data_IF_010681941480
#
_entry.id   IF_010681941480
#
_cell.length_a   1.000
_cell.length_b   1.000
_cell.length_c   1.000
_cell.angle_alpha   90.00
_cell.angle_beta   90.00
_cell.angle_gamma   90.00
#
_symmetry.space_group_name_H-M   'P 1'
#
loop_
_entity.id
_entity.type
_entity.pdbx_description
1 polymer ?
#
# COMPACT_ATOMS: atom_id res chain seq x y z
N UNK A 1 19.71 9.65 18.60
CA UNK A 1 18.13 10.53 18.60
C UNK A 1 17.26 9.90 17.87
N UNK A 2 16.39 9.71 17.83
CA UNK A 2 14.75 9.52 16.77
C UNK A 2 14.04 10.98 16.94
N UNK A 3 13.95 11.09 15.08
CA UNK A 3 13.79 12.16 14.73
C UNK A 3 11.84 12.26 14.26
N UNK A 4 11.54 11.06 14.48
CA UNK A 4 10.15 10.64 14.62
C UNK A 4 9.69 9.66 15.28
N UNK A 5 8.92 9.65 16.37
CA UNK A 5 8.19 8.28 16.64
C UNK A 5 6.77 7.92 16.94
N UNK A 6 6.21 6.86 15.95
CA UNK A 6 4.90 6.65 15.81
C UNK A 6 4.97 4.97 16.95
N UNK A 7 3.80 5.49 17.95
CA UNK A 7 3.62 4.45 18.76
C UNK A 7 2.33 3.93 18.22
N UNK A 8 2.35 2.39 17.95
CA UNK A 8 1.58 1.46 17.11
C UNK A 8 -0.55 1.70 18.55
N UNK A 9 0.08 1.63 19.36
CA UNK A 9 -1.99 2.09 20.26
C UNK A 9 -1.97 3.02 20.10
N UNK A 10 -1.24 4.38 19.51
CA UNK A 10 -1.77 5.91 19.51
C UNK A 10 -2.26 5.72 17.69
N UNK A 11 -2.30 4.86 16.99
CA UNK A 11 -2.33 4.93 15.31
C UNK A 11 -3.32 4.55 15.33
N UNK A 12 -4.19 5.49 14.54
CA UNK A 12 -5.87 5.55 14.17
C UNK A 12 -5.71 5.20 12.41
N UNK A 13 -5.95 4.08 12.51
CA UNK A 13 -5.83 3.88 10.73
C UNK A 13 -7.11 4.72 10.30
N UNK A 14 -7.30 5.11 8.38
CA UNK A 14 -8.38 5.60 7.90
C UNK A 14 -8.82 4.74 6.98
N UNK A 15 -10.37 4.74 6.77
CA UNK A 15 -10.56 3.93 5.56
C UNK A 15 -9.54 4.35 4.32
N UNK A 16 -9.38 3.13 3.43
CA UNK A 16 -8.73 2.99 2.54
C UNK A 16 -9.34 4.40 1.70
N UNK A 17 -8.02 5.41 0.59
CA UNK A 17 -9.18 6.33 0.02
C UNK A 17 -8.80 6.21 -1.24
N UNK A 18 -8.92 5.17 -1.54
CA UNK A 18 -8.66 4.82 -2.93
C UNK A 18 -9.84 4.10 -3.61
N UNK A 19 -10.14 3.52 -4.76
CA UNK A 19 -11.06 3.11 -5.17
C UNK A 19 -10.89 1.40 -4.75
N UNK A 20 -11.79 0.44 -3.98
CA UNK A 20 -11.36 -0.60 -3.17
C UNK A 20 -12.84 -1.24 -3.49
N UNK A 21 -12.71 -2.34 -3.07
CA UNK A 21 -14.41 -3.19 -1.86
C UNK A 21 -13.57 -3.77 -1.40
N UNK A 22 -14.65 -3.86 -0.46
CA UNK A 22 -14.71 -4.57 1.10
C UNK A 22 -14.63 -3.61 2.16
N UNK A 23 -13.66 -3.99 3.17
CA UNK A 23 -13.47 -3.33 3.82
C UNK A 23 -11.77 -3.56 4.12
N UNK A 24 -11.06 -2.03 3.98
CA UNK A 24 -9.50 -1.63 3.60
C UNK A 24 -9.21 -0.84 4.37
N UNK A 25 -8.44 -0.61 5.58
CA UNK A 25 -7.96 0.31 6.30
C UNK A 25 -6.55 0.60 5.97
N UNK A 26 -5.79 1.60 6.17
CA UNK A 26 -4.52 2.71 6.01
C UNK A 26 -4.47 3.29 6.94
N UNK A 27 -3.22 3.33 7.70
CA UNK A 27 -2.34 3.79 8.43
C UNK A 27 -1.29 4.40 8.13
N UNK A 28 -0.79 5.81 8.26
CA UNK A 28 0.81 6.17 7.83
C UNK A 28 1.40 6.45 9.39
N UNK A 29 2.33 5.82 9.03
CA UNK A 29 3.51 5.32 9.92
C UNK A 29 4.41 6.43 10.31
N UNK A 30 4.73 7.06 8.86
CA UNK A 30 5.44 8.74 9.51
C UNK A 30 4.53 9.73 9.05
N UNK A 31 4.18 10.44 9.66
CA UNK A 31 2.88 11.54 9.81
C UNK A 31 3.81 12.72 8.80
N UNK A 32 5.64 12.92 8.77
CA UNK A 32 6.28 13.66 8.10
C UNK A 32 6.84 12.82 6.79
N UNK A 33 6.39 13.14 5.34
CA UNK A 33 6.62 12.59 4.49
C UNK A 33 8.00 13.04 3.59
N UNK A 34 7.94 14.17 4.47
CA UNK A 34 9.75 14.58 3.89
C UNK A 34 10.71 13.84 4.95
N UNK A 35 10.48 12.89 5.34
CA UNK A 35 11.21 12.32 6.14
C UNK A 35 11.67 10.72 5.86
N UNK A 36 12.29 10.99 4.81
CA UNK A 36 12.07 9.56 4.11
C UNK A 36 11.25 8.73 3.00
N UNK A 37 10.67 7.17 3.27
CA UNK A 37 9.99 6.76 2.74
C UNK A 37 8.68 6.75 3.38
N UNK A 38 7.80 6.63 2.61
CA UNK A 38 6.33 7.01 3.53
C UNK A 38 6.16 5.30 3.97
N UNK A 39 5.91 5.09 4.93
CA UNK A 39 5.61 3.86 5.33
C UNK A 39 4.14 3.69 5.81
N UNK A 40 3.69 2.95 4.78
CA UNK A 40 1.89 2.44 5.57
C UNK A 40 1.65 0.89 5.93
N UNK A 41 0.61 1.17 6.93
CA UNK A 41 0.09 -0.13 7.26
C UNK A 41 -1.13 -0.57 6.77
N UNK A 42 -1.72 -1.60 5.62
CA UNK A 42 -2.61 -1.67 5.25
C UNK A 42 -3.32 -3.41 5.83
N UNK A 43 -4.70 -2.66 6.31
CA UNK A 43 -5.47 -4.20 6.68
C UNK A 43 -6.69 -4.20 5.76
N UNK A 44 -6.48 -5.13 4.87
CA UNK A 44 -7.74 -6.23 3.92
C UNK A 44 -8.31 -6.73 4.79
N UNK A 45 -9.80 -6.57 5.10
CA UNK A 45 -10.62 -7.71 5.52
C UNK A 45 -10.85 -8.90 4.58
N UNK A 46 -11.32 -9.82 5.25
CA UNK A 46 -11.75 -11.08 4.00
C UNK A 46 -12.79 -10.65 2.83
N UNK A 47 -11.89 -11.31 1.92
CA UNK A 47 -12.91 -10.73 0.38
C UNK A 47 -12.18 -9.18 0.04
N UNK A 48 -11.90 -8.47 0.58
CA UNK A 48 -11.54 -7.07 0.19
C UNK A 48 -10.66 -7.36 -1.46
N UNK A 49 -10.96 -6.30 -2.00
CA UNK A 49 -9.97 -6.21 -2.97
C UNK A 49 -9.27 -4.50 -3.70
N UNK A 50 -8.53 -4.47 -4.39
CA UNK A 50 -8.15 -3.01 -4.82
C UNK A 50 -7.73 -3.40 -5.87
N UNK A 51 -8.44 -2.54 -7.27
CA UNK A 51 -8.37 -2.83 -8.72
C UNK A 51 -6.62 -2.81 -9.14
N UNK A 52 -6.60 -3.12 -10.49
CA UNK A 52 -4.67 -3.02 -10.99
C UNK A 52 -4.94 -1.42 -10.78
N UNK A 53 -3.34 -0.77 -10.64
CA UNK A 53 -2.72 0.67 -10.35
C UNK A 53 -1.79 0.82 -10.73
N UNK A 54 -1.02 1.83 -10.16
CA UNK A 54 0.10 2.35 -10.45
C UNK A 54 0.43 3.87 -9.73
N UNK A 55 1.35 3.72 -9.69
CA UNK A 55 2.07 5.30 -9.06
C UNK A 55 3.06 5.88 -9.71
N UNK A 56 2.82 7.04 -10.18
CA UNK A 56 3.11 7.64 -11.63
C UNK A 56 4.53 7.58 -10.98
N UNK A 57 4.96 8.29 -9.63
CA UNK A 57 6.20 8.98 -9.27
C UNK A 57 7.11 8.06 -8.28
N UNK A 58 6.40 6.81 -7.65
CA UNK A 58 7.03 6.27 -6.30
C UNK A 58 7.34 4.64 -6.82
N UNK A 59 8.17 4.23 -6.64
CA UNK A 59 8.41 2.59 -6.20
C UNK A 59 7.94 2.70 -5.28
N UNK A 60 6.96 0.82 -5.26
CA UNK A 60 6.61 0.33 -4.25
C UNK A 60 7.33 -0.66 -3.43
N UNK A 61 7.41 -1.63 -2.04
CA UNK A 61 7.89 -2.50 -1.68
C UNK A 61 6.88 -2.64 -0.60
N UNK A 62 6.34 -3.94 -0.95
CA UNK A 62 5.11 -4.46 -0.08
C UNK A 62 5.57 -5.86 0.56
N UNK A 63 5.06 -5.79 1.79
CA UNK A 63 5.38 -6.69 3.08
C UNK A 63 4.25 -7.22 3.09
N UNK A 64 4.55 -8.52 3.04
CA UNK A 64 3.05 -9.95 3.82
C UNK A 64 2.76 -9.89 5.26
N UNK A 65 2.67 -9.38 5.98
CA UNK A 65 3.15 -9.67 7.29
C UNK A 65 2.05 -10.73 8.19
N UNK A 66 0.94 -10.71 7.51
CA UNK A 66 -0.17 -11.96 8.05
C UNK A 66 -1.43 -11.95 7.08
N UNK A 67 -1.44 -13.19 7.03
CA UNK A 67 -2.49 -13.85 6.18
C UNK A 67 -2.40 -13.74 4.96
N UNK A 68 -3.26 -13.69 3.75
CA UNK A 68 -2.90 -14.24 2.16
C UNK A 68 -3.28 -13.22 1.26
N UNK A 69 -2.04 -12.90 0.46
CA UNK A 69 -2.21 -11.34 -0.13
C UNK A 69 -2.50 -12.09 -1.97
N UNK A 70 -3.15 -12.25 -2.75
CA UNK A 70 -3.30 -12.10 -4.07
C UNK A 70 -2.92 -11.27 -4.87
N UNK A 71 -1.89 -10.67 -5.74
CA UNK A 71 -1.40 -9.99 -6.99
C UNK A 71 -1.68 -10.67 -8.56
N UNK A 72 -2.25 -10.27 -9.44
CA UNK A 72 -2.52 -10.21 -10.46
C UNK A 72 -2.76 -11.96 -10.63
N UNK A 73 -3.79 -12.64 -9.74
CA UNK A 73 -4.31 -13.90 -9.84
C UNK A 73 -2.87 -15.17 -9.00
N UNK A 74 -1.50 -14.55 -8.45
CA UNK A 74 -1.03 -15.15 -7.56
C UNK A 74 -0.94 -14.77 -6.08
N UNK A 75 -1.12 -15.91 -5.36
CA UNK A 75 -0.68 -15.87 -4.03
C UNK A 75 0.42 -15.92 -3.32
N UNK A 76 0.42 -14.85 -2.68
CA UNK A 76 1.56 -14.74 -1.37
C UNK A 76 1.09 -14.96 0.06
N UNK A 77 2.29 -16.12 0.50
CA UNK A 77 2.16 -16.13 1.91
C UNK A 77 2.83 -15.20 2.82
N UNK A 78 2.45 -15.26 4.45
CA UNK A 78 2.77 -13.90 5.16
C UNK A 78 4.26 -14.31 5.45
N UNK A 79 5.76 -13.22 5.02
CA UNK A 79 6.83 -13.33 5.04
C UNK A 79 7.50 -12.82 3.53
N UNK A 80 6.36 -12.70 2.42
CA UNK A 80 6.54 -12.25 1.16
C UNK A 80 6.81 -11.15 1.07
N UNK A 81 8.12 -10.61 0.43
CA UNK A 81 7.69 -9.22 0.12
C UNK A 81 8.19 -8.80 -1.36
N UNK A 82 7.34 -8.19 -2.21
CA UNK A 82 6.80 -7.63 -3.26
C UNK A 82 7.85 -6.39 -3.34
N UNK A 83 8.06 -5.93 -4.79
CA UNK A 83 8.65 -5.06 -5.33
C UNK A 83 7.50 -4.23 -6.49
N UNK A 84 7.62 -3.08 -6.58
CA UNK A 84 7.13 -2.31 -7.85
C UNK A 84 7.46 -1.43 -8.09
N UNK A 85 8.12 -1.14 -9.81
CA UNK A 85 8.58 0.13 -10.03
C UNK A 85 7.72 0.96 -9.88
N UNK A 86 8.26 2.29 -10.20
CA UNK A 86 7.55 3.80 -10.23
C UNK A 86 6.77 3.63 -11.83
N UNK A 87 5.76 3.88 -11.96
CA UNK A 87 4.97 3.84 -13.05
C UNK A 87 4.69 2.14 -13.94
N UNK A 88 4.78 1.30 -13.18
CA UNK A 88 4.40 0.19 -13.26
C UNK A 88 3.13 -0.42 -12.52
N UNK A 89 1.99 -1.10 -13.72
CA UNK A 89 0.97 -1.02 -13.24
C UNK A 89 0.64 -2.33 -12.40
N UNK A 90 0.26 -2.56 -11.32
CA UNK A 90 -0.05 -3.98 -10.39
C UNK A 90 -1.02 -4.25 -10.15
N UNK A 91 -1.46 -5.20 -9.20
CA UNK A 91 -3.18 -5.32 -9.15
C UNK A 91 -3.34 -6.24 -10.12
N UNK A 92 -4.69 -6.79 -10.19
CA UNK A 92 -5.47 -6.25 -8.82
C UNK A 92 -5.20 -7.13 -7.49
N UNK A 93 -5.21 -6.74 -6.38
CA UNK A 93 -5.13 -7.04 -5.15
C UNK A 93 -6.28 -7.68 -4.77
N UNK A 94 -5.94 -8.93 -4.15
CA UNK A 94 -6.98 -9.64 -3.36
C UNK A 94 -7.03 -10.44 -2.03
N UNK A 95 -7.57 -10.57 -1.25
CA UNK A 95 -7.49 -11.43 0.00
C UNK A 95 -8.46 -12.65 0.00
N UNK A 96 -8.94 -13.05 0.38
CA UNK A 96 -9.49 -14.57 0.76
C UNK A 96 -9.92 -14.26 2.19
N UNK A 97 -8.84 -14.46 3.20
CA UNK A 97 -9.27 -14.38 4.04
C UNK A 97 -8.45 -13.44 5.10
N UNK A 98 -7.95 -12.42 4.31
CA UNK A 98 -7.86 -11.05 5.10
C UNK A 98 -6.22 -10.85 5.20
N UNK A 99 -5.37 -10.08 5.24
CA UNK A 99 -4.16 -10.10 5.05
C UNK A 99 -3.97 -8.37 6.39
N UNK A 100 -2.90 -8.76 6.21
CA UNK A 100 -1.83 -7.39 6.82
C UNK A 100 -0.80 -7.19 5.88
N UNK A 101 -0.57 -5.69 5.53
CA UNK A 101 0.65 -5.58 4.94
C UNK A 101 1.57 -4.25 5.22
N UNK A 102 2.50 -4.20 5.17
CA UNK A 102 3.48 -3.13 5.10
C UNK A 102 3.73 -2.78 3.85
N UNK A 103 3.80 -1.44 3.77
CA UNK A 103 4.15 -0.77 2.27
C UNK A 103 4.87 0.55 2.30
N UNK A 104 5.69 0.43 1.70
CA UNK A 104 6.69 1.49 1.62
C UNK A 104 6.57 2.19 0.27
N UNK A 105 6.88 3.39 -0.05
CA UNK A 105 6.89 4.41 -1.34
C UNK A 105 8.48 4.85 -0.93
N UNK A 106 8.88 4.42 -1.54
CA UNK A 106 10.10 4.67 -1.49
C UNK A 106 11.23 5.97 -2.75
N UNK A 107 11.04 5.92 -4.09
CA UNK A 107 11.13 6.67 -4.65
C UNK A 107 10.07 7.93 -4.69
N UNK A 108 10.61 9.25 -5.39
CA UNK A 108 9.53 10.06 -4.88
C UNK A 108 10.10 11.19 -6.21
N UNK A 109 9.33 11.47 -7.64
CA UNK A 109 9.63 11.94 -8.46
C UNK A 109 9.82 13.51 -7.84
N UNK A 110 8.93 14.33 -6.73
CA UNK A 110 9.27 15.36 -6.18
C UNK A 110 9.31 15.40 -4.82
N UNK A 111 10.46 16.43 -4.16
CA UNK A 111 10.27 16.48 -2.66
C UNK A 111 8.87 17.02 -2.21
N UNK A 112 7.73 16.90 -2.97
CA UNK A 112 6.28 16.95 -1.85
C UNK A 112 6.58 15.78 -0.95
N UNK A 113 5.41 15.92 -0.27
CA UNK A 113 3.92 15.27 0.38
C UNK A 113 4.11 14.34 -0.39
N UNK A 114 3.50 13.09 -0.26
CA UNK A 114 2.66 11.77 -1.20
C UNK A 114 2.19 12.56 -1.64
N UNK A 115 0.89 12.71 -2.73
CA UNK A 115 -0.15 13.05 -3.64
C UNK A 115 -1.00 12.04 -3.76
N UNK A 116 -1.83 12.34 -3.51
CA UNK A 116 -3.22 10.98 -3.82
C UNK A 116 -3.37 11.06 -5.60
N UNK A 117 -2.82 11.85 -5.97
CA UNK A 117 -3.18 11.41 -7.64
C UNK A 117 -1.75 10.67 -8.04
N UNK A 118 -0.86 10.26 -7.42
CA UNK A 118 0.15 9.14 -7.88
C UNK A 118 -0.65 8.15 -8.17
N UNK A 119 -1.20 7.81 -7.67
CA UNK A 119 -2.14 6.47 -7.44
C UNK A 119 -3.17 6.57 -8.68
N UNK A 120 -3.33 5.76 -9.64
CA UNK A 120 -3.67 5.98 -10.91
C UNK A 120 -4.47 4.24 -11.01
N UNK A 121 -5.56 4.23 -11.56
CA UNK A 121 -6.27 3.26 -11.54
C UNK A 121 -5.73 3.03 -13.55
N UNK A 122 -5.53 1.72 -12.94
CA UNK A 122 -5.12 1.28 -14.50
C UNK A 122 -6.48 1.01 -15.76
N UNK A 123 -6.25 1.52 -16.93
CA UNK A 123 -7.24 1.18 -17.95
C UNK A 123 -7.56 0.29 -18.17
N UNK A 124 -9.11 -0.70 -18.07
CA UNK A 124 -9.09 -1.81 -18.65
C UNK A 124 -8.81 -1.90 -20.58
N UNK A 125 -8.24 -3.09 -20.79
CA UNK A 125 -8.00 -2.95 -22.33
C UNK A 125 -9.45 -3.31 -22.60
N UNK A 126 -9.65 -2.14 -23.87
CA UNK A 126 -10.68 -2.34 -24.50
C UNK A 126 -11.61 -3.09 -25.41
#
# INVERSE_FOLDING_TARGET
MVDQEVIGSQLKPDRFPFQSEGDITLAVRNANYTLGPVMLHIVMKPNASIPAHLHKGMAEALYVVEGDFTNEGKQYQAGTSLHFKAGKEHGPHTTKNGCKLLVLWTERSSKEAADLSDFVIAKKAA
#
